data_IF_288105714457
#
_entry.id   IF_288105714457
#
_cell.length_a   1.000
_cell.length_b   1.000
_cell.length_c   1.000
_cell.angle_alpha   90.00
_cell.angle_beta   90.00
_cell.angle_gamma   90.00
#
_symmetry.space_group_name_H-M   'P 1'
#
loop_
_entity.id
_entity.type
_entity.pdbx_description
1 polymer ?
#
# COMPACT_ATOMS: atom_id res chain seq x y z
N UNK A 1 0.84 22.19 -12.11
CA UNK A 1 1.44 20.80 -12.14
C UNK A 1 3.08 21.36 -12.01
N UNK A 2 3.52 20.59 -11.32
CA UNK A 2 4.95 19.80 -10.82
C UNK A 2 5.46 19.68 -11.98
N UNK A 3 5.36 18.97 -13.17
CA UNK A 3 5.94 17.68 -14.19
C UNK A 3 6.01 17.01 -14.38
N UNK A 4 7.15 16.48 -14.44
CA UNK A 4 7.04 14.51 -14.60
C UNK A 4 7.12 14.23 -12.92
N UNK A 5 6.22 13.42 -12.88
CA UNK A 5 6.14 12.51 -11.58
C UNK A 5 6.27 11.25 -11.85
N UNK A 6 7.30 10.74 -10.86
CA UNK A 6 8.15 9.20 -10.60
C UNK A 6 7.22 8.54 -9.60
N UNK A 7 6.10 7.63 -9.63
CA UNK A 7 5.61 7.37 -8.58
C UNK A 7 6.29 5.73 -8.53
N UNK A 8 6.27 5.30 -7.27
CA UNK A 8 6.39 3.82 -7.14
C UNK A 8 5.48 2.97 -6.03
N UNK A 9 5.63 2.02 -6.79
CA UNK A 9 4.05 1.34 -5.45
C UNK A 9 4.30 0.26 -4.99
N UNK A 10 3.93 -0.16 -4.09
CA UNK A 10 4.14 -1.56 -3.42
C UNK A 10 3.34 -2.71 -4.18
N UNK A 11 2.91 -3.99 -3.53
CA UNK A 11 2.69 -4.97 -3.94
C UNK A 11 1.18 -5.51 -3.52
N UNK A 12 1.09 -4.51 -1.93
CA UNK A 12 0.02 -5.33 -0.79
C UNK A 12 -1.78 -4.76 -1.20
N UNK A 13 -1.54 -3.42 -2.06
CA UNK A 13 -2.83 -3.17 -2.53
C UNK A 13 -2.80 -2.68 -4.10
N UNK A 14 -2.18 -3.40 -5.07
CA UNK A 14 -1.85 -2.46 -5.94
C UNK A 14 -2.58 -1.80 -7.14
N UNK A 15 -4.16 -2.11 -7.11
CA UNK A 15 -4.52 -1.25 -7.59
C UNK A 15 -5.21 0.16 -7.13
N UNK A 16 -5.36 -0.10 -5.60
CA UNK A 16 -5.56 1.23 -4.96
C UNK A 16 -4.67 2.13 -4.58
N UNK A 17 -2.95 1.48 -4.32
CA UNK A 17 -1.91 2.49 -4.03
C UNK A 17 -2.09 3.10 -5.96
N UNK A 18 -1.91 2.31 -6.56
CA UNK A 18 -2.22 2.44 -8.31
C UNK A 18 -3.10 4.13 -7.86
N UNK A 19 -4.40 4.05 -8.16
CA UNK A 19 -5.45 5.09 -7.80
C UNK A 19 -4.84 6.17 -6.88
N UNK A 20 -4.39 6.21 -5.75
CA UNK A 20 -4.14 6.98 -4.42
C UNK A 20 -2.89 7.86 -5.66
N UNK A 21 -1.92 7.30 -6.45
CA UNK A 21 -0.86 8.42 -7.01
C UNK A 21 -1.15 8.61 -8.06
N UNK A 22 -1.59 7.96 -8.82
CA UNK A 22 -2.01 8.35 -10.26
C UNK A 22 -2.79 9.37 -10.51
N UNK A 23 -4.00 9.13 -9.67
CA UNK A 23 -5.70 10.00 -9.46
C UNK A 23 -5.14 11.69 -9.32
N UNK A 24 -4.29 11.95 -8.30
CA UNK A 24 -4.26 13.32 -7.68
C UNK A 24 -3.17 13.59 -8.45
N UNK A 25 -2.10 13.03 -9.11
CA UNK A 25 -1.00 13.61 -10.33
C UNK A 25 -1.82 13.98 -11.08
N UNK A 26 -2.51 13.16 -11.99
CA UNK A 26 -3.38 13.72 -13.35
C UNK A 26 -4.21 14.43 -12.72
N UNK A 27 -5.18 14.70 -11.93
CA UNK A 27 -5.71 15.99 -12.02
C UNK A 27 -5.04 17.33 -11.63
N UNK A 28 -4.03 17.02 -10.94
CA UNK A 28 -3.33 18.60 -10.63
C UNK A 28 -2.39 18.74 -12.44
N UNK A 29 -2.74 17.87 -13.43
CA UNK A 29 -1.86 18.05 -14.78
C UNK A 29 -0.10 17.22 -14.85
N UNK A 30 -0.01 16.51 -13.99
CA UNK A 30 1.37 16.51 -14.40
C UNK A 30 1.34 15.00 -15.57
N UNK A 31 1.95 14.70 -16.07
CA UNK A 31 3.01 13.52 -16.26
C UNK A 31 3.41 12.57 -15.39
N UNK A 32 2.74 10.99 -15.84
CA UNK A 32 3.12 9.91 -14.81
C UNK A 32 4.35 9.46 -15.53
N UNK A 33 5.66 8.79 -14.25
CA UNK A 33 5.68 7.51 -14.62
C UNK A 33 5.88 6.44 -13.36
N UNK A 34 4.72 5.36 -13.85
CA UNK A 34 4.73 4.41 -12.14
C UNK A 34 5.65 3.18 -12.56
N UNK A 35 6.18 2.85 -11.68
CA UNK A 35 6.86 1.65 -11.62
C UNK A 35 6.18 0.45 -10.73
N UNK A 36 5.68 -0.48 -11.35
CA UNK A 36 5.05 -1.43 -10.04
C UNK A 36 5.81 -1.78 -9.33
N UNK A 37 5.06 -2.84 -8.45
CA UNK A 37 6.05 -3.79 -7.60
C UNK A 37 5.89 -5.13 -8.66
N UNK A 38 7.25 -6.06 -8.74
CA UNK A 38 7.56 -6.74 -9.76
C UNK A 38 6.46 -8.54 -9.34
N UNK A 39 5.96 -8.16 -8.06
CA UNK A 39 4.77 -9.28 -7.71
C UNK A 39 3.47 -8.98 -8.31
N UNK A 40 3.09 -7.95 -8.88
CA UNK A 40 1.80 -7.46 -9.22
C UNK A 40 1.49 -6.43 -10.04
N UNK A 41 2.26 -7.16 -11.45
CA UNK A 41 2.11 -5.90 -12.25
C UNK A 41 0.49 -5.85 -12.81
N UNK A 42 0.13 -6.64 -12.78
CA UNK A 42 -1.04 -7.17 -14.24
C UNK A 42 -1.95 -5.85 -14.15
N UNK A 43 -2.68 -5.35 -13.24
CA UNK A 43 -4.14 -4.63 -12.75
C UNK A 43 -3.41 -2.95 -12.79
N UNK A 44 -2.07 -2.83 -13.03
CA UNK A 44 -1.95 -1.38 -13.43
C UNK A 44 -1.84 -0.97 -15.12
N UNK A 45 -1.20 -2.32 -15.44
CA UNK A 45 -1.01 -2.46 -17.04
C UNK A 45 -2.85 -2.30 -17.79
N UNK A 46 -3.53 -2.93 -17.09
CA UNK A 46 -4.93 -2.96 -17.29
C UNK A 46 -5.44 -1.46 -17.33
N UNK A 47 -5.48 -1.33 -16.45
CA UNK A 47 -6.05 -0.02 -16.35
C UNK A 47 -5.65 1.06 -17.21
N UNK A 48 -4.14 1.32 -17.15
CA UNK A 48 -3.53 2.34 -17.94
C UNK A 48 -4.06 1.82 -19.30
N UNK A 49 -4.33 1.04 -19.55
CA UNK A 49 -4.82 0.89 -21.45
C UNK A 49 -6.44 1.65 -21.11
N UNK A 50 -7.43 1.32 -19.89
CA UNK A 50 -8.39 1.99 -19.98
C UNK A 50 -8.27 3.46 -20.31
N UNK A 51 -7.39 3.88 -19.62
CA UNK A 51 -7.29 5.38 -19.01
C UNK A 51 -6.80 6.08 -21.08
N UNK A 52 -6.40 5.13 -21.53
CA UNK A 52 -6.21 5.44 -22.98
C UNK A 52 -7.03 5.61 -23.86
N UNK A 53 -7.97 4.35 -23.69
CA UNK A 53 -9.35 4.21 -24.08
C UNK A 53 -10.38 4.96 -23.73
N UNK A 54 -10.30 5.92 -22.90
CA UNK A 54 -10.92 7.33 -21.77
C UNK A 54 -10.05 8.49 -22.54
N UNK A 55 -9.33 8.26 -23.46
CA UNK A 55 -9.00 10.05 -24.15
C UNK A 55 -7.66 9.92 -24.00
N UNK A 56 -7.09 9.52 -22.61
CA UNK A 56 -5.81 10.35 -22.04
C UNK A 56 -4.24 10.28 -23.13
N UNK A 57 -4.62 11.97 -23.29
CA UNK A 57 -3.31 11.59 -24.55
C UNK A 57 -1.58 10.53 -24.76
N UNK A 58 -1.26 10.06 -25.13
CA UNK A 58 0.12 9.30 -25.27
C UNK A 58 1.05 10.05 -24.11
N UNK A 59 1.41 9.40 -23.70
CA UNK A 59 2.56 9.75 -22.95
C UNK A 59 2.28 10.40 -21.58
N UNK A 60 1.29 10.96 -21.27
CA UNK A 60 0.44 11.13 -19.69
C UNK A 60 0.87 10.31 -18.76
N UNK A 61 0.22 9.51 -19.39
CA UNK A 61 0.56 8.22 -17.98
C UNK A 61 1.92 6.57 -18.80
N UNK A 62 2.48 6.57 -18.25
CA UNK A 62 3.39 5.44 -18.57
C UNK A 62 3.72 4.62 -16.93
N UNK A 63 3.67 3.55 -17.69
CA UNK A 63 4.02 2.12 -16.92
C UNK A 63 4.68 1.61 -16.94
N UNK A 64 5.85 0.73 -15.93
CA UNK A 64 7.35 0.17 -16.61
C UNK A 64 7.35 -0.49 -14.99
N UNK A 65 7.03 -2.15 -15.33
CA UNK A 65 7.13 -3.07 -14.83
C UNK A 65 8.51 -3.86 -14.72
N UNK A 66 9.23 -3.88 -13.18
CA UNK A 66 10.69 -4.09 -12.98
C UNK A 66 10.79 -4.73 -11.60
N UNK A 67 11.96 -4.71 -11.23
CA UNK A 67 12.74 -4.82 -10.15
C UNK A 67 13.07 -3.16 -9.97
N UNK A 68 13.30 -3.40 -8.10
CA UNK A 68 13.39 -2.02 -7.42
C UNK A 68 14.96 -1.45 -7.81
N UNK A 69 15.77 -2.53 -7.53
CA UNK A 69 17.27 -2.13 -8.11
C UNK A 69 17.63 -1.55 -9.33
N UNK A 70 16.29 -1.81 -10.09
CA UNK A 70 16.98 -1.15 -11.30
C UNK A 70 16.09 -0.40 -11.88
N UNK A 71 14.97 -0.64 -12.53
CA UNK A 71 14.02 0.17 -12.15
C UNK A 71 13.73 1.42 -12.01
N UNK A 72 13.40 0.80 -10.73
CA UNK A 72 12.92 1.69 -9.43
C UNK A 72 14.08 3.01 -9.16
N UNK A 73 15.11 2.29 -8.87
CA UNK A 73 16.58 3.35 -8.92
C UNK A 73 16.50 4.10 -10.23
N UNK A 74 16.59 3.84 -11.31
CA UNK A 74 16.68 4.51 -12.44
C UNK A 74 15.73 5.61 -12.53
N UNK A 75 14.30 5.40 -12.01
CA UNK A 75 13.58 6.33 -11.88
C UNK A 75 13.40 7.91 -10.94
N UNK A 76 14.11 7.00 -9.65
CA UNK A 76 14.57 7.69 -8.17
C UNK A 76 15.68 8.86 -8.82
N UNK A 77 16.80 8.18 -9.30
CA UNK A 77 17.71 9.19 -9.73
C UNK A 77 17.60 9.78 -10.95
N UNK A 78 16.96 10.01 -11.86
CA UNK A 78 16.57 10.53 -12.74
C UNK A 78 16.64 11.92 -12.97
N UNK A 79 17.25 12.56 -14.27
CA UNK A 79 17.18 14.14 -13.78
C UNK A 79 16.22 15.14 -14.61
N UNK A 80 15.45 14.62 -15.12
CA UNK A 80 14.37 14.99 -15.48
C UNK A 80 13.31 15.08 -15.22
N UNK A 81 12.87 14.03 -13.59
CA UNK A 81 11.90 13.42 -12.71
C UNK A 81 12.16 14.89 -12.10
N UNK A 82 10.72 15.67 -12.01
CA UNK A 82 10.60 16.65 -11.04
C UNK A 82 10.14 16.65 -9.76
N UNK A 83 9.37 14.84 -9.66
CA UNK A 83 8.47 14.68 -8.10
C UNK A 83 8.84 12.78 -8.04
N UNK A 84 9.03 13.01 -6.71
CA UNK A 84 8.39 10.97 -6.54
C UNK A 84 8.16 10.92 -5.52
N UNK A 85 7.04 9.99 -5.71
CA UNK A 85 6.24 9.07 -4.52
C UNK A 85 6.17 7.87 -4.47
N UNK A 86 7.20 7.68 -3.09
CA UNK A 86 6.98 5.91 -3.10
C UNK A 86 6.17 5.49 -1.76
N UNK A 87 6.47 4.47 -2.13
CA UNK A 87 5.10 3.31 -0.65
C UNK A 87 5.95 2.43 -0.58
N UNK A 88 6.10 1.75 -0.06
CA UNK A 88 7.35 0.68 0.22
C UNK A 88 7.62 0.32 1.95
N UNK A 89 8.82 -0.23 1.92
CA UNK A 89 9.46 -0.43 3.20
C UNK A 89 10.16 0.88 3.66
N UNK A 90 10.64 0.92 5.06
CA UNK A 90 11.62 2.07 5.29
C UNK A 90 12.84 2.15 4.62
N UNK A 91 13.49 1.07 4.88
CA UNK A 91 15.07 0.84 4.01
C UNK A 91 15.26 0.95 2.74
N UNK A 92 14.08 0.97 1.66
CA UNK A 92 13.60 1.59 0.53
C UNK A 92 13.64 2.77 0.62
N UNK A 93 12.53 3.45 1.17
CA UNK A 93 13.09 4.31 1.81
C UNK A 93 13.21 5.10 1.35
N UNK A 94 14.32 4.87 2.47
CA UNK A 94 15.76 5.70 2.73
C UNK A 94 16.68 5.68 1.07
N UNK A 95 16.61 4.71 0.63
CA UNK A 95 17.16 4.49 -0.83
C UNK A 95 17.04 5.62 -1.65
N UNK A 96 15.56 5.31 -2.16
CA UNK A 96 14.83 6.24 -2.83
C UNK A 96 14.86 8.02 -2.33
N UNK A 97 14.95 8.12 -1.54
CA UNK A 97 15.43 9.56 -0.59
C UNK A 97 16.71 9.83 -0.95
N UNK A 98 17.50 9.06 -1.10
CA UNK A 98 19.14 9.06 -0.89
C UNK A 98 19.51 9.59 -2.77
N UNK A 99 18.49 8.44 -3.67
CA UNK A 99 18.81 8.84 -5.11
C UNK A 99 18.43 10.05 -5.59
N UNK A 100 16.80 10.80 -4.97
CA UNK A 100 16.88 12.10 -5.03
C UNK A 100 17.88 12.96 -5.00
N UNK A 101 18.44 12.66 -3.25
CA UNK A 101 19.43 13.90 -3.38
C UNK A 101 20.58 13.89 -3.61
N UNK A 102 21.30 12.66 -4.71
CA UNK A 102 22.26 12.69 -5.34
C UNK A 102 21.73 12.65 -6.83
N UNK A 103 20.80 13.27 -6.80
CA UNK A 103 20.49 13.70 -8.66
C UNK A 103 19.85 15.22 -8.65
N UNK A 104 18.85 15.63 -8.43
CA UNK A 104 18.34 16.80 -9.06
C UNK A 104 17.73 17.40 -7.69
N UNK A 105 18.10 17.04 -6.57
CA UNK A 105 16.80 17.60 -5.33
C UNK A 105 15.57 17.05 -5.57
N UNK A 106 15.38 16.61 -6.41
CA UNK A 106 13.57 16.14 -6.22
C UNK A 106 12.93 16.20 -5.64
N UNK A 107 11.70 17.15 -4.84
CA UNK A 107 10.91 16.30 -3.71
C UNK A 107 10.52 15.34 -3.88
N UNK A 108 10.87 14.35 -2.91
CA UNK A 108 10.26 12.94 -2.36
C UNK A 108 8.82 12.83 -1.18
N UNK A 109 8.28 12.12 -1.68
CA UNK A 109 7.29 11.83 -0.79
C UNK A 109 6.88 10.15 0.05
N UNK A 110 6.94 10.03 1.28
CA UNK A 110 7.43 8.55 1.25
C UNK A 110 6.00 8.05 2.47
N UNK A 111 5.86 7.02 2.02
CA UNK A 111 4.96 5.87 2.99
C UNK A 111 5.70 5.01 3.32
N UNK A 112 6.22 4.68 4.47
CA UNK A 112 6.93 3.56 4.65
C UNK A 112 6.92 2.26 5.76
N UNK A 113 5.33 2.55 5.72
CA UNK A 113 4.87 0.96 7.00
C UNK A 113 4.75 1.39 7.81
N UNK A 114 4.40 0.70 9.16
CA UNK A 114 3.99 1.00 10.43
C UNK A 114 3.76 -0.05 11.10
N UNK A 115 3.62 -0.26 13.06
CA UNK A 115 3.36 -0.39 13.78
C UNK A 115 2.25 0.20 14.10
N UNK A 116 1.01 -0.03 13.70
CA UNK A 116 -0.06 0.83 14.67
C UNK A 116 -0.51 0.13 15.40
N UNK A 117 -0.46 1.19 16.70
CA UNK A 117 -1.58 0.53 17.70
C UNK A 117 -2.81 0.79 17.36
N UNK A 118 -3.79 -0.28 18.42
CA UNK A 118 -5.17 -0.61 18.46
C UNK A 118 -5.30 -0.27 19.70
N UNK A 119 -6.11 0.43 20.66
CA UNK A 119 -6.27 0.73 21.75
C UNK A 119 -7.63 0.55 22.23
N UNK A 120 -8.04 -0.40 23.47
CA UNK A 120 -9.33 -0.66 23.75
C UNK A 120 -9.59 -0.33 24.95
N UNK A 121 -9.98 0.85 25.43
CA UNK A 121 -10.18 1.20 26.38
C UNK A 121 -11.31 0.60 27.57
N UNK A 122 -11.29 1.14 29.07
CA UNK A 122 -12.02 0.59 29.89
C UNK A 122 -13.60 0.20 29.75
N UNK A 123 -14.06 1.35 28.85
CA UNK A 123 -15.50 1.71 28.56
C UNK A 123 -15.97 0.99 27.47
N UNK A 124 -15.36 -0.09 26.67
CA UNK A 124 -15.28 -0.18 25.10
C UNK A 124 -16.56 -1.58 25.32
N UNK A 125 -17.34 -1.42 24.39
CA UNK A 125 -17.66 -3.11 24.11
C UNK A 125 -16.86 -4.13 23.40
N UNK A 126 -16.42 -4.95 24.29
CA UNK A 126 -15.40 -6.28 23.77
C UNK A 126 -16.13 -7.31 22.84
N UNK A 127 -16.94 -6.81 22.63
CA UNK A 127 -17.86 -7.96 21.37
C UNK A 127 -17.32 -7.22 20.06
N UNK A 128 -17.42 -5.68 20.11
CA UNK A 128 -17.55 -5.40 19.21
C UNK A 128 -15.87 -5.13 19.10
N UNK A 129 -14.91 -4.48 19.88
CA UNK A 129 -13.49 -4.60 20.21
C UNK A 129 -12.84 -5.71 19.25
N UNK A 130 -13.38 -7.00 19.71
CA UNK A 130 -12.31 -8.28 19.37
C UNK A 130 -12.72 -8.23 17.73
N UNK A 131 -14.50 -7.85 17.31
CA UNK A 131 -14.30 -7.70 15.96
C UNK A 131 -13.95 -6.94 15.32
N UNK A 132 -13.47 -5.31 15.56
CA UNK A 132 -12.81 -4.67 14.99
C UNK A 132 -11.16 -4.87 15.16
N UNK A 133 -10.48 -5.20 16.45
CA UNK A 133 -9.45 -5.74 16.61
C UNK A 133 -8.68 -6.80 15.48
N UNK A 134 -9.46 -8.23 15.11
CA UNK A 134 -10.08 -8.79 14.32
C UNK A 134 -9.48 -8.31 12.74
N UNK A 135 -10.84 -7.30 12.42
CA UNK A 135 -10.40 -6.91 10.70
C UNK A 135 -9.32 -6.21 11.28
N UNK A 136 -8.96 -5.06 11.93
CA UNK A 136 -7.92 -4.30 12.03
C UNK A 136 -6.52 -4.90 11.23
N UNK A 137 -5.90 -6.16 12.16
CA UNK A 137 -5.12 -7.13 11.81
C UNK A 137 -5.33 -8.30 10.86
N UNK A 138 -6.37 -9.02 10.31
CA UNK A 138 -6.07 -9.68 9.79
C UNK A 138 -6.90 -9.40 8.09
N UNK A 139 -7.49 -8.38 7.96
CA UNK A 139 -7.53 -7.74 6.31
C UNK A 139 -6.46 -7.95 5.68
N UNK A 140 -6.92 -8.26 4.67
CA UNK A 140 -5.36 -8.20 3.50
C UNK A 140 -4.30 -9.42 3.85
N UNK A 141 -4.93 -10.35 4.72
CA UNK A 141 -3.89 -11.54 5.53
C UNK A 141 -2.67 -10.48 6.32
N UNK A 142 -2.69 -9.40 6.88
CA UNK A 142 -2.07 -8.32 7.36
C UNK A 142 -1.09 -7.69 6.26
N UNK A 143 -1.45 -8.25 5.57
CA UNK A 143 -0.59 -7.31 4.31
C UNK A 143 -0.77 -5.78 4.01
N UNK A 144 -1.05 -4.94 5.04
CA UNK A 144 -1.62 -3.86 5.01
C UNK A 144 -0.39 -2.62 6.18
N UNK A 145 0.05 -1.28 5.30
CA UNK A 145 0.65 -0.66 5.86
C UNK A 145 0.12 -0.21 7.56
N UNK A 146 -1.13 0.05 7.50
CA UNK A 146 -1.72 0.63 8.67
C UNK A 146 -2.59 -0.80 9.77
N UNK A 147 -2.11 -1.55 9.11
CA UNK A 147 -2.29 -3.28 10.29
C UNK A 147 -2.57 -2.58 11.65
N UNK A 148 -3.66 -2.98 12.08
CA UNK A 148 -3.44 -3.03 13.85
C UNK A 148 -2.52 -3.86 14.62
N UNK A 149 -1.49 -3.81 14.37
CA UNK A 149 -0.67 -5.03 14.77
C UNK A 149 0.11 -4.98 16.31
N UNK A 150 -0.66 -4.26 16.73
CA UNK A 150 -0.42 -3.56 18.36
C UNK A 150 -1.37 -3.56 19.49
N UNK A 151 -2.36 -4.68 19.79
CA UNK A 151 -3.05 -4.50 20.68
C UNK A 151 -3.28 -4.23 22.13
N UNK A 152 -3.25 -2.89 22.32
CA UNK A 152 -3.17 -2.60 23.80
C UNK A 152 -4.76 -2.79 24.37
N UNK A 153 -4.59 -3.32 25.14
CA UNK A 153 -6.65 -3.52 26.06
C UNK A 153 -6.26 -3.36 27.75
N UNK A 154 -7.33 -2.33 27.75
CA UNK A 154 -7.29 -2.10 29.42
C UNK A 154 -7.46 -3.34 30.41
N UNK A 155 -6.96 -3.48 31.63
CA UNK A 155 -6.64 -4.52 32.38
C UNK A 155 -8.39 -5.16 32.61
N UNK A 156 -9.19 -4.15 32.89
CA UNK A 156 -10.12 -4.28 33.59
C UNK A 156 -11.26 -5.37 32.30
N UNK A 157 -11.06 -4.98 31.21
CA UNK A 157 -11.46 -5.78 30.17
C UNK A 157 -10.66 -6.81 29.34
N UNK A 158 -9.15 -7.32 30.08
CA UNK A 158 -7.94 -8.01 28.97
C UNK A 158 -8.51 -9.31 29.21
N UNK A 159 -9.43 -10.00 29.53
CA UNK A 159 -9.22 -11.67 29.90
C UNK A 159 -10.53 -11.43 29.20
N UNK A 160 -11.89 -11.05 29.23
CA UNK A 160 -12.81 -11.13 28.12
C UNK A 160 -12.64 -10.91 26.40
N UNK A 161 -11.92 -10.10 26.58
CA UNK A 161 -11.33 -9.54 25.32
C UNK A 161 -10.65 -10.60 24.49
N UNK A 162 -9.55 -10.77 25.04
CA UNK A 162 -8.60 -12.30 24.25
C UNK A 162 -9.29 -13.45 24.55
N UNK A 163 -10.29 -14.17 25.18
CA UNK A 163 -11.13 -14.99 25.15
C UNK A 163 -11.66 -15.21 23.54
N UNK A 164 -12.79 -13.42 23.25
CA UNK A 164 -13.18 -13.63 22.83
C UNK A 164 -12.68 -13.46 21.11
N UNK A 165 -11.57 -12.29 21.24
CA UNK A 165 -10.61 -12.20 19.70
C UNK A 165 -9.64 -13.85 19.78
N UNK A 166 -9.65 -14.49 20.83
CA UNK A 166 -9.01 -16.05 19.78
C UNK A 166 -10.41 -16.71 19.46
N UNK A 167 -11.56 -16.56 20.09
CA UNK A 167 -12.96 -17.65 19.26
C UNK A 167 -13.29 -17.35 18.07
N UNK A 168 -13.02 -15.60 17.96
CA UNK A 168 -13.04 -15.27 16.66
C UNK A 168 -11.88 -15.80 15.41
N UNK A 169 -10.83 -15.25 15.97
CA UNK A 169 -9.98 -16.01 14.92
C UNK A 169 -10.01 -17.31 14.41
N UNK A 170 -10.23 -18.17 15.70
CA UNK A 170 -10.37 -19.80 15.19
C UNK A 170 -11.32 -19.99 14.33
N UNK A 171 -12.01 -19.17 13.85
CA UNK A 171 -13.47 -19.23 13.09
C UNK A 171 -12.99 -18.76 11.48
N UNK A 172 -11.83 -18.08 11.48
CA UNK A 172 -11.59 -17.17 10.34
C UNK A 172 -11.57 -18.21 9.33
N UNK A 173 -12.16 -18.37 8.12
CA UNK A 173 -11.50 -19.25 6.73
C UNK A 173 -10.72 -19.10 5.70
N UNK A 174 -9.51 -19.77 5.82
CA UNK A 174 -8.22 -19.42 5.63
C UNK A 174 -8.74 -20.76 3.88
N UNK A 175 -8.04 -19.94 2.75
CA UNK A 175 -8.37 -20.80 1.71
C UNK A 175 -7.66 -19.88 0.37
N UNK A 176 -8.86 -20.53 -0.89
CA UNK A 176 -8.50 -20.33 -1.95
C UNK A 176 -9.60 -19.00 -2.14
N UNK A 177 -8.43 -17.98 -2.89
CA UNK A 177 -9.42 -16.22 -2.52
C UNK A 177 -10.31 -16.58 -3.22
N UNK A 178 -10.74 -17.48 -4.50
CA UNK A 178 -11.52 -17.32 -5.27
C UNK A 178 -13.25 -18.00 -4.96
N UNK A 179 -12.67 -18.56 -3.72
CA UNK A 179 -14.15 -19.48 -3.21
C UNK A 179 -14.66 -18.93 -1.88
N UNK A 180 -16.17 -18.53 -2.54
CA UNK A 180 -17.35 -17.62 -1.35
C UNK A 180 -16.88 -18.00 0.01
N UNK A 181 -17.05 -17.22 0.46
CA UNK A 181 -16.61 -17.74 2.16
C UNK A 181 -15.92 -17.87 2.86
N UNK A 182 -14.43 -17.71 2.28
CA UNK A 182 -13.12 -17.56 2.14
C UNK A 182 -12.55 -16.26 3.26
N UNK A 183 -12.35 -15.97 3.82
CA UNK A 183 -12.05 -14.54 4.79
C UNK A 183 -10.63 -14.41 4.63
N UNK A 184 -9.53 -15.37 4.06
CA UNK A 184 -8.34 -15.00 4.47
C UNK A 184 -7.44 -16.02 2.72
N UNK A 185 -7.18 -15.37 2.08
CA UNK A 185 -6.34 -15.58 1.04
C UNK A 185 -4.66 -15.95 1.51
N UNK A 186 -3.94 -16.25 0.32
CA UNK A 186 -2.52 -16.72 0.50
C UNK A 186 -1.92 -15.43 0.78
N UNK A 187 -0.89 -15.33 1.32
CA UNK A 187 0.51 -14.34 1.21
C UNK A 187 0.64 -13.77 -0.08
N UNK A 188 1.44 -12.72 -0.41
CA UNK A 188 1.97 -12.11 -2.14
C UNK A 188 2.61 -13.42 -2.60
N UNK A 189 3.90 -14.41 -2.19
CA UNK A 189 5.37 -15.19 -2.56
C UNK A 189 5.70 -16.31 -1.20
#
# INVERSE_FOLDING_TARGET
PIGVAGQIIPWNFPLVIYAWKVGPALACGNTVVLKTAEQTPLSALYVSKLFHEAGLPPGVLNVISGFGPTIGAALASHMDVDKLAFTGSTDTGKIVLGLSAKSNLKPVTLELGGKSPFIVCEDADVDKAAELAHSALFFNQGQCCCAGSRTFVHECVYDEFVEKARARALKRVVGDPFKKGVEQGPQID
#
